data_IF_399297051778
#
_entry.id   IF_399297051778
#
_cell.length_a   1.000
_cell.length_b   1.000
_cell.length_c   1.000
_cell.angle_alpha   90.00
_cell.angle_beta   90.00
_cell.angle_gamma   90.00
#
_symmetry.space_group_name_H-M   'P 1'
#
loop_
_entity.id
_entity.type
_entity.pdbx_description
1 polymer ?
#
# COMPACT_ATOMS: atom_id res chain seq x y z
N UNK A 1 74.83 32.55 15.67
CA UNK A 1 73.46 32.42 14.38
C UNK A 1 73.41 30.30 14.63
N UNK A 2 73.61 29.61 15.00
CA UNK A 2 72.90 28.50 15.68
C UNK A 2 71.47 28.40 16.25
N UNK A 3 71.25 29.24 16.92
CA UNK A 3 70.22 29.41 18.24
C UNK A 3 68.80 29.97 17.09
N UNK A 4 69.48 30.97 16.46
CA UNK A 4 68.36 32.06 15.52
C UNK A 4 67.76 31.22 14.42
N UNK A 5 68.72 29.63 13.63
CA UNK A 5 68.40 28.94 12.27
C UNK A 5 67.30 28.03 13.28
N UNK A 6 67.76 27.34 14.60
CA UNK A 6 67.35 26.48 15.53
C UNK A 6 65.78 26.81 16.52
N UNK A 7 65.61 28.12 16.21
CA UNK A 7 64.24 29.01 16.59
C UNK A 7 63.51 28.77 15.36
N UNK A 8 63.95 29.25 14.20
CA UNK A 8 63.17 29.43 13.10
C UNK A 8 62.84 28.31 12.39
N UNK A 9 63.48 27.05 12.31
CA UNK A 9 62.84 25.71 12.46
C UNK A 9 61.98 25.12 13.24
N UNK A 10 61.98 25.40 14.73
CA UNK A 10 60.77 24.49 15.77
C UNK A 10 59.80 25.55 15.09
N UNK A 11 59.95 26.68 14.76
CA UNK A 11 58.60 28.02 14.48
C UNK A 11 57.74 26.82 13.61
N UNK A 12 58.56 26.73 12.33
CA UNK A 12 57.72 26.39 10.88
C UNK A 12 57.65 24.66 11.43
N UNK A 13 58.02 23.85 12.64
CA UNK A 13 57.78 22.62 12.38
C UNK A 13 56.57 22.55 13.34
N UNK A 14 56.47 23.70 14.39
CA UNK A 14 54.90 24.14 15.14
C UNK A 14 53.68 24.34 13.96
N UNK A 15 54.38 25.25 12.72
CA UNK A 15 53.44 25.65 12.39
C UNK A 15 52.71 24.44 10.85
N UNK A 16 53.82 23.93 10.80
CA UNK A 16 53.29 22.24 9.86
C UNK A 16 52.21 21.58 11.17
N UNK A 17 52.78 21.22 11.79
CA UNK A 17 51.95 20.39 13.25
C UNK A 17 50.30 21.17 13.47
N UNK A 18 50.13 22.43 13.42
CA UNK A 18 49.19 23.04 13.75
C UNK A 18 48.12 22.69 12.07
N UNK A 19 48.67 23.15 10.76
CA UNK A 19 48.15 23.03 9.82
C UNK A 19 47.74 21.56 9.73
N UNK A 20 48.49 20.07 9.97
CA UNK A 20 47.76 18.97 9.71
C UNK A 20 47.13 18.79 10.98
N UNK A 21 47.11 19.34 12.10
CA UNK A 21 45.92 19.53 13.02
C UNK A 21 44.56 19.61 12.51
N UNK A 22 44.60 21.12 11.72
CA UNK A 22 43.20 22.13 11.37
C UNK A 22 43.01 20.75 10.06
N UNK A 23 43.71 20.70 9.04
CA UNK A 23 43.14 19.28 8.14
C UNK A 23 42.75 18.67 8.41
N UNK A 24 43.28 17.80 9.65
CA UNK A 24 42.69 16.35 10.17
C UNK A 24 41.05 16.81 10.50
N UNK A 25 41.07 17.77 11.14
CA UNK A 25 39.67 18.29 11.81
C UNK A 25 38.73 18.98 10.44
N UNK A 26 39.56 19.31 9.50
CA UNK A 26 38.45 19.35 8.35
C UNK A 26 38.02 18.39 7.73
N UNK A 27 38.74 17.10 7.34
CA UNK A 27 38.70 15.63 7.07
C UNK A 27 37.95 15.11 8.16
N UNK A 28 37.76 15.42 9.60
CA UNK A 28 36.80 14.60 10.40
C UNK A 28 35.46 15.25 10.27
N UNK A 29 35.70 16.97 9.83
CA UNK A 29 33.96 17.47 10.02
C UNK A 29 33.43 16.30 8.46
N UNK A 30 34.15 16.67 7.70
CA UNK A 30 33.53 15.97 6.22
C UNK A 30 33.17 14.56 5.93
N UNK A 31 33.87 14.04 7.10
CA UNK A 31 33.27 12.52 7.10
C UNK A 31 32.25 12.11 8.17
N UNK A 32 32.29 13.18 9.03
CA UNK A 32 30.92 13.02 10.02
C UNK A 32 29.78 13.45 8.93
N UNK A 33 29.82 14.71 7.86
CA UNK A 33 28.60 15.54 7.61
C UNK A 33 28.06 14.25 6.85
N UNK A 34 29.32 13.22 6.16
CA UNK A 34 29.30 12.34 5.07
C UNK A 34 27.99 11.23 5.67
N UNK A 35 28.53 10.94 6.79
CA UNK A 35 27.99 10.03 7.50
C UNK A 35 26.61 10.20 8.33
N UNK A 36 26.81 11.45 8.04
CA UNK A 36 25.18 11.90 8.42
C UNK A 36 24.03 12.19 7.13
N UNK A 37 24.77 12.59 6.36
CA UNK A 37 24.08 12.19 4.75
C UNK A 37 23.54 11.08 4.53
N UNK A 38 24.40 9.87 4.84
CA UNK A 38 24.04 8.82 4.59
C UNK A 38 23.09 8.34 5.21
N UNK A 39 23.18 8.55 6.54
CA UNK A 39 22.02 8.32 7.89
C UNK A 39 20.39 8.51 7.46
N UNK A 40 20.60 9.71 7.04
CA UNK A 40 19.46 10.46 6.59
C UNK A 40 18.87 10.01 5.46
N UNK A 41 19.52 9.22 4.33
CA UNK A 41 19.46 8.49 2.94
C UNK A 41 18.60 7.74 3.00
N UNK A 42 19.46 6.67 4.00
CA UNK A 42 18.52 5.37 4.97
C UNK A 42 17.42 5.42 5.41
N UNK A 43 17.10 6.15 6.38
CA UNK A 43 15.82 6.51 6.88
C UNK A 43 14.70 7.18 5.66
N UNK A 44 15.18 8.07 4.99
CA UNK A 44 14.03 8.10 3.72
C UNK A 44 14.24 6.97 3.21
N UNK A 45 14.83 6.31 2.54
CA UNK A 45 14.64 5.21 2.05
C UNK A 45 13.97 3.79 2.47
N UNK A 46 13.86 3.98 3.36
CA UNK A 46 13.24 2.88 4.58
C UNK A 46 11.63 3.50 4.78
N UNK A 47 11.54 4.78 4.62
CA UNK A 47 9.63 5.53 4.67
C UNK A 47 9.38 5.02 3.06
N UNK A 48 9.94 5.13 2.18
CA UNK A 48 10.16 5.24 0.75
C UNK A 48 9.40 3.68 0.30
N UNK A 49 10.63 2.98 0.57
CA UNK A 49 10.07 0.74 0.33
C UNK A 49 8.95 0.79 1.46
N UNK A 50 8.54 1.41 2.17
CA UNK A 50 7.36 1.06 3.61
C UNK A 50 6.00 1.54 3.14
N UNK A 51 6.54 2.76 2.12
CA UNK A 51 5.09 3.05 1.14
C UNK A 51 5.01 2.77 0.10
N UNK A 52 6.22 1.99 -0.91
CA UNK A 52 5.80 1.24 -1.77
C UNK A 52 5.21 -0.31 -1.56
N UNK A 53 5.50 -0.79 -0.57
CA UNK A 53 4.87 -1.82 0.24
C UNK A 53 3.17 -1.71 0.33
N UNK A 54 2.78 -0.75 0.73
CA UNK A 54 1.34 0.03 0.97
C UNK A 54 0.64 -0.52 0.07
N UNK A 55 1.35 0.37 -1.11
CA UNK A 55 0.69 0.76 -2.37
C UNK A 55 0.94 -0.41 -3.23
N UNK A 56 1.33 -1.50 -3.30
CA UNK A 56 1.29 -2.71 -3.74
C UNK A 56 0.33 -3.93 -3.82
N UNK A 57 0.06 -3.35 -2.20
CA UNK A 57 -0.70 -4.45 -1.49
C UNK A 57 -2.20 -3.86 -1.51
N UNK A 58 -1.94 -2.52 -1.86
CA UNK A 58 -3.83 -1.65 -2.04
C UNK A 58 -3.32 -1.99 -3.43
N UNK A 59 -3.22 -1.79 -4.35
CA UNK A 59 -3.58 -1.95 -5.63
C UNK A 59 -3.68 -3.95 -6.24
N UNK A 60 -3.10 -4.38 -5.52
CA UNK A 60 -3.65 -5.95 -5.17
C UNK A 60 -5.21 -6.09 -4.85
N UNK A 61 -5.53 -5.55 -4.04
CA UNK A 61 -6.68 -5.35 -3.03
C UNK A 61 -7.94 -4.94 -4.05
N UNK A 62 -7.75 -3.97 -4.54
CA UNK A 62 -8.14 -3.01 -5.38
C UNK A 62 -8.29 -3.88 -6.83
N UNK A 63 -7.58 -4.69 -7.00
CA UNK A 63 -7.94 -5.79 -8.26
C UNK A 63 -8.53 -7.06 -7.82
N UNK A 64 -8.63 -7.09 -6.58
CA UNK A 64 -9.62 -8.16 -5.91
C UNK A 64 -10.93 -7.91 -5.86
N UNK A 65 -11.02 -6.30 -5.70
CA UNK A 65 -13.03 -5.81 -5.36
C UNK A 65 -13.31 -5.87 -6.93
N UNK A 66 -12.83 -5.08 -8.06
CA UNK A 66 -12.79 -5.25 -9.24
C UNK A 66 -13.76 -6.43 -9.74
N UNK A 67 -12.54 -7.66 -9.06
CA UNK A 67 -12.85 -8.94 -9.70
C UNK A 67 -14.00 -9.49 -9.17
N UNK A 68 -14.78 -9.26 -7.65
CA UNK A 68 -15.32 -9.41 -7.51
C UNK A 68 -16.89 -8.77 -7.96
N UNK A 69 -16.52 -7.86 -7.91
CA UNK A 69 -18.19 -6.57 -8.52
C UNK A 69 -18.28 -7.57 -9.99
N UNK A 70 -17.35 -8.31 -10.68
CA UNK A 70 -17.39 -8.33 -12.17
C UNK A 70 -18.33 -9.61 -11.58
N UNK A 71 -17.78 -10.11 -10.79
CA UNK A 71 -18.43 -12.00 -10.59
C UNK A 71 -19.88 -11.62 -10.10
N UNK A 72 -19.69 -10.82 -9.04
CA UNK A 72 -21.19 -10.45 -8.79
C UNK A 72 -22.61 -10.18 -10.00
N UNK A 73 -21.91 -9.52 -10.85
CA UNK A 73 -22.52 -9.09 -12.15
C UNK A 73 -23.01 -10.35 -13.10
N UNK A 74 -21.78 -11.02 -12.81
CA UNK A 74 -21.93 -12.29 -13.97
C UNK A 74 -23.26 -13.21 -12.68
N UNK A 75 -23.01 -13.73 -11.29
CA UNK A 75 -23.68 -13.98 -10.82
C UNK A 75 -25.67 -13.35 -11.14
N UNK A 76 -25.72 -12.23 -11.13
CA UNK A 76 -26.87 -11.65 -11.61
C UNK A 76 -27.55 -11.98 -12.39
N UNK A 77 -26.67 -12.24 -13.62
CA UNK A 77 -27.09 -11.98 -14.74
C UNK A 77 -27.53 -13.56 -15.17
N UNK A 78 -26.94 -14.84 -14.50
CA UNK A 78 -27.00 -15.97 -14.60
C UNK A 78 -28.85 -15.82 -13.82
N UNK A 79 -28.68 -15.64 -12.34
CA UNK A 79 -30.30 -15.49 -12.01
C UNK A 79 -31.42 -15.32 -12.97
N UNK A 80 -30.87 -14.05 -13.25
CA UNK A 80 -32.19 -13.58 -14.12
C UNK A 80 -32.05 -14.09 -15.79
N UNK A 81 -30.81 -14.95 -15.88
CA UNK A 81 -31.56 -15.49 -17.51
C UNK A 81 -31.65 -17.38 -17.44
N UNK A 82 -32.31 -17.59 -16.64
CA UNK A 82 -33.38 -19.19 -16.74
C UNK A 82 -32.80 -19.93 -16.60
N UNK A 83 -30.73 -20.53 -16.93
CA UNK A 83 -30.66 -21.84 -16.92
C UNK A 83 -30.74 -22.17 -18.92
N UNK A 84 -30.38 -21.07 -19.41
CA UNK A 84 -30.25 -21.71 -21.15
C UNK A 84 -29.73 -22.30 -21.96
N UNK A 85 -28.68 -23.02 -21.26
CA UNK A 85 -27.07 -23.60 -21.73
C UNK A 85 -26.62 -24.78 -21.27
N UNK A 86 -27.77 -25.78 -20.77
CA UNK A 86 -27.85 -27.30 -20.30
C UNK A 86 -27.36 -27.34 -19.43
N UNK A 87 -27.03 -26.93 -18.17
CA UNK A 87 -26.71 -26.81 -17.23
C UNK A 87 -27.73 -26.57 -16.50
N UNK A 88 -28.05 -27.11 -15.18
CA UNK A 88 -28.92 -26.96 -14.25
C UNK A 88 -29.01 -25.91 -13.41
N UNK A 89 -29.78 -24.64 -13.69
CA UNK A 89 -29.43 -23.41 -13.08
C UNK A 89 -29.40 -23.43 -11.55
N UNK A 90 -29.24 -24.14 -10.62
CA UNK A 90 -28.59 -24.83 -9.30
C UNK A 90 -27.22 -25.29 -9.50
N UNK A 91 -26.34 -25.76 -10.22
CA UNK A 91 -25.03 -26.02 -10.38
C UNK A 91 -24.62 -24.96 -11.04
N UNK A 92 -25.22 -23.96 -11.58
CA UNK A 92 -24.64 -22.49 -12.45
C UNK A 92 -24.29 -21.82 -11.35
N UNK A 93 -25.18 -21.74 -10.18
CA UNK A 93 -25.26 -20.84 -9.27
C UNK A 93 -24.42 -21.16 -8.17
N UNK A 94 -24.45 -22.60 -7.61
CA UNK A 94 -23.74 -23.25 -7.32
C UNK A 94 -21.93 -22.65 -7.18
N UNK A 95 -21.40 -22.93 -8.51
CA UNK A 95 -20.43 -22.83 -9.02
C UNK A 95 -20.07 -21.70 -8.97
N UNK A 96 -20.46 -20.72 -9.78
CA UNK A 96 -20.59 -19.02 -9.34
C UNK A 96 -20.07 -18.67 -8.07
N UNK A 97 -20.89 -18.81 -7.11
CA UNK A 97 -21.18 -18.50 -6.05
C UNK A 97 -20.05 -18.75 -4.98
N UNK A 98 -19.45 -20.13 -5.23
CA UNK A 98 -18.42 -20.89 -4.73
C UNK A 98 -16.99 -19.93 -5.29
N UNK A 99 -16.89 -19.80 -6.48
CA UNK A 99 -15.97 -18.71 -7.02
C UNK A 99 -15.93 -17.04 -6.52
N UNK A 100 -16.87 -16.92 -6.08
CA UNK A 100 -17.10 -15.15 -5.42
C UNK A 100 -16.66 -15.41 -3.78
N UNK A 101 -17.04 -16.48 -3.53
CA UNK A 101 -17.00 -16.51 -2.06
C UNK A 101 -15.08 -16.88 -1.84
N UNK A 102 -14.37 -17.41 -2.84
CA UNK A 102 -12.96 -17.57 -2.85
C UNK A 102 -12.08 -16.31 -3.25
N UNK A 103 -12.64 -15.45 -3.70
CA UNK A 103 -12.51 -14.41 -4.08
C UNK A 103 -12.62 -13.49 -2.78
N UNK A 104 -13.57 -13.37 -2.65
CA UNK A 104 -13.86 -12.44 -1.36
C UNK A 104 -13.18 -12.59 0.02
N UNK A 105 -12.57 -14.11 -0.10
CA UNK A 105 -11.81 -14.66 0.88
C UNK A 105 -10.27 -14.05 0.70
N UNK A 106 -10.11 -13.95 -0.44
CA UNK A 106 -8.55 -13.45 -0.82
C UNK A 106 -8.61 -11.56 -0.76
N UNK A 107 -9.71 -11.18 -1.07
CA UNK A 107 -10.25 -9.53 -0.84
C UNK A 107 -9.72 -9.45 0.97
N UNK A 108 -10.23 -10.43 2.00
CA UNK A 108 -10.15 -10.55 3.09
C UNK A 108 -9.04 -10.51 3.73
N UNK A 109 -8.01 -11.52 3.42
CA UNK A 109 -6.58 -11.88 3.22
C UNK A 109 -5.73 -10.83 2.58
N UNK A 110 -6.05 -10.01 1.86
CA UNK A 110 -5.36 -9.16 1.66
C UNK A 110 -5.41 -7.64 2.20
N UNK A 111 -6.57 -7.36 2.15
CA UNK A 111 -6.59 -6.15 3.26
C UNK A 111 -6.47 -6.44 5.07
N UNK A 112 -5.79 -7.50 5.59
CA UNK A 112 -5.38 -7.62 6.67
C UNK A 112 -3.79 -7.97 6.78
N UNK A 113 -3.40 -7.79 5.21
CA UNK A 113 -2.14 -7.57 5.18
C UNK A 113 -1.83 -6.18 5.36
N UNK A 114 -2.41 -5.14 4.70
CA UNK A 114 -2.32 -3.68 4.65
C UNK A 114 -2.57 -3.37 6.17
N UNK A 115 -3.50 -4.00 6.72
CA UNK A 115 -3.50 -3.21 7.96
C UNK A 115 -2.46 -3.76 9.23
N UNK A 116 -1.77 -4.75 8.76
CA UNK A 116 -0.69 -5.30 9.03
C UNK A 116 0.67 -4.01 8.68
N UNK A 117 0.36 -3.75 7.80
CA UNK A 117 1.47 -2.86 7.31
C UNK A 117 0.88 -0.93 7.33
N UNK A 118 -0.05 -0.93 8.17
CA UNK A 118 -0.73 0.60 8.43
C UNK A 118 0.15 1.14 10.22
N UNK A 119 0.21 2.36 10.15
CA UNK A 119 0.82 3.11 10.97
C UNK A 119 -0.24 3.12 12.06
N UNK A 120 -0.05 2.94 13.06
CA UNK A 120 -1.00 2.36 14.33
C UNK A 120 -2.54 3.50 14.60
N UNK A 121 -2.10 5.10 14.01
CA UNK A 121 -3.21 5.88 14.06
C UNK A 121 -4.31 5.34 12.71
N UNK A 122 -4.09 4.58 11.87
CA UNK A 122 -5.06 4.06 10.59
C UNK A 122 -5.39 2.42 10.94
N UNK A 123 -4.81 1.55 12.09
CA UNK A 123 -5.29 0.81 12.25
C UNK A 123 -6.94 0.44 12.73
N UNK A 124 -7.41 0.94 13.75
CA UNK A 124 -9.34 1.33 14.09
C UNK A 124 -9.81 1.55 12.94
N UNK A 125 -9.47 2.33 11.47
CA UNK A 125 -10.78 2.03 10.62
C UNK A 125 -10.63 1.05 9.63
N UNK A 126 -9.04 0.27 9.72
CA UNK A 126 -8.92 -0.97 8.58
C UNK A 126 -9.58 -1.88 9.61
N UNK A 127 -9.77 -1.87 10.97
CA UNK A 127 -10.22 -3.40 11.85
C UNK A 127 -11.72 -3.33 11.62
N UNK A 128 -12.21 -2.01 11.50
CA UNK A 128 -14.07 -1.94 11.38
C UNK A 128 -14.34 -2.39 10.27
N UNK A 129 -13.17 -2.22 9.02
CA UNK A 129 -13.51 -2.53 7.36
C UNK A 129 -13.30 -4.17 7.49
N UNK A 130 -12.09 -4.48 7.76
CA UNK A 130 -12.26 -6.25 8.06
C UNK A 130 -13.23 -6.71 8.80
N UNK A 131 -13.67 -6.09 10.09
CA UNK A 131 -14.66 -7.14 10.78
C UNK A 131 -16.31 -7.05 10.11
N UNK A 132 -16.48 -5.69 9.41
CA UNK A 132 -17.43 -6.06 8.20
C UNK A 132 -17.56 -7.19 7.03
N UNK A 133 -15.73 -7.18 6.33
CA UNK A 133 -15.99 -7.88 4.75
C UNK A 133 -15.78 -9.44 5.63
N UNK A 134 -15.13 -9.78 6.99
CA UNK A 134 -14.98 -11.27 7.34
C UNK A 134 -16.92 -11.50 8.01
N UNK A 135 -17.57 -10.57 8.79
CA UNK A 135 -18.53 -10.88 8.81
C UNK A 135 -19.90 -11.28 7.23
N UNK A 136 -19.68 -10.64 6.21
CA UNK A 136 -19.78 -10.59 4.95
C UNK A 136 -19.84 -12.29 4.40
N UNK A 137 -18.44 -12.57 4.72
CA UNK A 137 -17.41 -13.14 4.07
C UNK A 137 -18.24 -14.66 4.99
N UNK A 138 -18.31 -14.41 6.00
CA UNK A 138 -18.79 -15.83 6.70
C UNK A 138 -20.61 -15.72 6.60
N UNK A 139 -21.33 -14.65 6.50
CA UNK A 139 -22.55 -15.06 5.75
C UNK A 139 -22.64 -15.65 4.35
N UNK A 140 -21.87 -15.13 3.83
CA UNK A 140 -21.62 -15.66 2.05
C UNK A 140 -21.44 -17.40 2.51
N UNK A 141 -20.01 -17.60 3.11
CA UNK A 141 -20.14 -18.84 3.10
C UNK A 141 -21.03 -20.04 4.02
N UNK A 142 -21.30 -19.39 4.85
CA UNK A 142 -22.84 -20.02 5.31
C UNK A 142 -24.07 -20.21 4.57
N UNK A 143 -24.43 -19.26 3.85
CA UNK A 143 -25.12 -19.53 2.77
C UNK A 143 -25.02 -20.50 1.69
N UNK A 144 -23.96 -20.45 1.41
CA UNK A 144 -23.19 -21.21 -0.14
C UNK A 144 -23.51 -22.80 0.65
N UNK A 145 -22.96 -23.24 1.92
CA UNK A 145 -23.13 -24.63 2.28
C UNK A 145 -24.94 -24.92 2.33
N UNK A 146 -25.70 -23.96 3.11
CA UNK A 146 -27.29 -24.40 2.56
C UNK A 146 -27.81 -24.53 1.66
N UNK A 147 -27.00 -24.01 0.70
CA UNK A 147 -27.45 -23.73 -1.28
C UNK A 147 -27.22 -24.99 -1.67
N UNK A 148 -25.95 -25.29 -0.81
CA UNK A 148 -25.30 -26.69 -1.61
C UNK A 148 -26.18 -27.86 -0.72
N UNK A 149 -26.90 -28.09 -0.08
CA UNK A 149 -27.90 -28.80 1.35
C UNK A 149 -28.82 -28.38 0.71
N UNK A 150 -29.60 -27.15 -0.18
CA UNK A 150 -31.14 -27.12 -0.58
C UNK A 150 -31.23 -26.91 -1.83
N UNK A 151 -30.52 -27.95 -2.95
CA UNK A 151 -30.93 -27.44 -4.61
C UNK A 151 -32.27 -28.04 -4.32
N UNK A 152 -32.73 -28.51 -3.97
CA UNK A 152 -34.19 -29.29 -4.23
C UNK A 152 -35.09 -28.01 -3.75
N UNK A 153 -35.19 -26.69 -3.30
CA UNK A 153 -35.78 -25.60 -2.60
C UNK A 153 -35.28 -24.64 -3.45
N UNK A 154 -35.60 -24.47 -5.05
CA UNK A 154 -34.91 -23.29 -5.66
C UNK A 154 -35.20 -21.54 -5.18
N UNK A 155 -37.30 -21.46 -4.62
CA UNK A 155 -37.08 -20.11 -4.91
C UNK A 155 -36.63 -19.18 -3.94
N UNK A 156 -36.54 -19.81 -1.97
CA UNK A 156 -36.00 -19.35 -1.55
C UNK A 156 -34.47 -19.38 -1.31
N UNK A 157 -33.62 -20.19 -2.15
CA UNK A 157 -32.34 -19.67 -2.66
C UNK A 157 -32.02 -19.05 -3.05
N UNK A 158 -32.93 -18.55 -4.38
CA UNK A 158 -32.64 -17.44 -5.26
C UNK A 158 -33.20 -15.74 -4.75
N UNK A 159 -33.89 -15.98 -4.10
CA UNK A 159 -34.68 -14.33 -2.84
C UNK A 159 -32.97 -14.08 -2.59
N UNK A 160 -32.94 -15.26 -1.54
CA UNK A 160 -31.24 -14.72 -0.09
C UNK A 160 -29.99 -14.67 -1.31
N UNK A 161 -29.99 -15.39 -2.52
CA UNK A 161 -28.71 -14.61 -3.31
C UNK A 161 -29.07 -13.14 -3.82
N UNK A 162 -30.35 -13.05 -4.04
CA UNK A 162 -29.99 -11.71 -4.57
C UNK A 162 -30.17 -10.19 -3.18
N UNK A 163 -30.25 -10.76 -2.32
CA UNK A 163 -29.74 -9.94 -0.84
C UNK A 163 -28.48 -10.00 -0.74
N UNK A 164 -27.48 -11.21 -0.45
CA UNK A 164 -26.49 -11.68 -0.40
C UNK A 164 -25.39 -10.61 -1.70
N UNK A 165 -26.04 -10.85 -3.13
CA UNK A 165 -25.23 -9.93 -3.97
C UNK A 165 -25.39 -8.56 -3.55
N UNK A 166 -26.68 -7.99 -3.03
CA UNK A 166 -26.83 -6.83 -2.88
C UNK A 166 -26.17 -5.84 -1.31
N UNK A 167 -25.57 -7.10 -0.34
CA UNK A 167 -25.04 -6.61 0.84
C UNK A 167 -23.28 -6.47 0.40
N UNK A 168 -22.85 -7.66 -0.85
CA UNK A 168 -21.55 -7.47 -1.53
C UNK A 168 -21.35 -6.29 -2.22
N UNK A 169 -22.35 -6.09 -3.35
CA UNK A 169 -22.29 -4.67 -3.25
C UNK A 169 -22.35 -3.64 -2.53
N UNK A 170 -22.89 -3.16 -1.66
CA UNK A 170 -22.67 -2.42 -0.47
C UNK A 170 -21.31 -2.41 -0.37
N UNK A 171 -20.67 -3.64 0.42
CA UNK A 171 -19.44 -3.59 1.22
C UNK A 171 -18.14 -3.28 0.03
N UNK A 172 -18.34 -3.69 -1.00
CA UNK A 172 -17.60 -2.73 -1.83
C UNK A 172 -17.29 -1.52 -2.65
N UNK A 173 -18.66 -0.76 -2.13
CA UNK A 173 -18.84 0.63 -2.44
C UNK A 173 -18.35 1.02 -0.92
N UNK A 174 -18.43 0.70 -0.44
CA UNK A 174 -18.20 0.91 1.41
C UNK A 174 -16.60 1.06 1.13
N UNK A 175 -15.98 -0.35 0.59
CA UNK A 175 -14.47 0.16 1.17
C UNK A 175 -13.78 0.68 -0.44
N UNK A 176 -14.59 0.91 -1.46
CA UNK A 176 -13.93 1.58 -2.60
C UNK A 176 -13.93 3.13 -1.90
N UNK A 177 -14.97 3.68 -1.47
CA UNK A 177 -15.25 4.96 -0.65
C UNK A 177 -14.52 5.13 0.55
N UNK A 178 -13.79 4.75 1.25
CA UNK A 178 -12.97 4.63 2.31
C UNK A 178 -11.83 5.54 2.32
N UNK A 179 -11.67 6.46 3.21
CA UNK A 179 -10.80 7.53 2.68
C UNK A 179 -8.85 7.47 2.75
N UNK A 180 -8.89 6.04 3.71
CA UNK A 180 -7.72 5.09 3.75
C UNK A 180 -7.27 4.59 2.70
N UNK A 181 -8.48 3.79 2.06
CA UNK A 181 -7.79 3.11 1.07
C UNK A 181 -7.87 3.90 -0.39
N UNK A 182 -8.80 4.59 -0.25
CA UNK A 182 -8.72 6.18 -1.90
C UNK A 182 -7.15 6.79 -1.14
N UNK A 183 -6.78 6.70 -0.36
CA UNK A 183 -5.00 7.85 -0.29
C UNK A 183 -4.08 6.75 -0.43
N UNK A 184 -4.23 5.23 -0.13
CA UNK A 184 -3.32 4.02 -0.29
C UNK A 184 -3.40 4.16 -2.40
N UNK A 185 -4.54 4.20 -2.99
CA UNK A 185 -4.60 4.01 -4.40
C UNK A 185 -3.93 4.96 -4.99
N UNK A 186 -4.52 6.22 -4.74
CA UNK A 186 -3.89 7.58 -5.28
C UNK A 186 -2.45 7.69 -5.39
N UNK A 187 -1.81 7.12 -4.46
CA UNK A 187 -0.40 7.03 -5.03
C UNK A 187 0.61 6.28 -5.92
N UNK A 188 -0.44 5.25 -6.35
CA UNK A 188 -0.78 4.23 -7.81
C UNK A 188 -0.64 5.02 -9.20
N UNK A 189 -1.68 6.33 -8.74
CA UNK A 189 -1.89 6.77 -10.27
C UNK A 189 -0.84 8.02 -10.84
N UNK A 190 -0.61 8.68 -8.95
CA UNK A 190 0.60 9.83 -9.72
C UNK A 190 2.19 9.06 -10.27
N UNK A 191 2.12 7.53 -10.04
CA UNK A 191 3.41 7.24 -10.19
C UNK A 191 3.15 6.49 -11.71
N UNK A 192 1.90 6.40 -12.29
CA UNK A 192 1.65 5.85 -13.48
C UNK A 192 1.82 6.98 -15.07
N UNK A 193 1.29 8.28 -14.24
CA UNK A 193 1.55 9.45 -14.88
C UNK A 193 2.59 10.06 -15.67
N UNK A 194 3.75 9.35 -15.00
CA UNK A 194 5.42 9.59 -15.09
C UNK A 194 6.13 8.98 -15.97
N UNK A 195 5.62 8.20 -16.72
CA UNK A 195 5.89 6.90 -17.27
C UNK A 195 5.18 6.67 -18.99
N UNK A 196 4.74 7.79 -19.62
CA UNK A 196 4.42 7.42 -20.93
C UNK A 196 4.59 9.21 -21.30
N UNK A 197 5.34 9.66 -22.55
CA UNK A 197 5.54 10.66 -23.05
C UNK A 197 7.27 11.09 -23.58
N UNK A 198 7.25 10.32 -24.74
CA UNK A 198 8.73 10.86 -24.98
C UNK A 198 8.75 12.47 -26.00
N UNK A 199 10.21 12.79 -25.65
CA UNK A 199 10.81 13.43 -26.48
C UNK A 199 11.35 14.88 -26.30
N UNK A 200 12.13 15.39 -25.29
CA UNK A 200 13.13 16.44 -25.37
C UNK A 200 14.42 16.26 -24.51
N UNK A 201 15.40 16.69 -25.14
CA UNK A 201 16.61 16.29 -23.87
C UNK A 201 17.01 17.99 -23.46
N UNK A 202 16.74 17.44 -21.77
CA UNK A 202 16.78 19.35 -20.88
C UNK A 202 17.54 18.66 -19.60
N UNK A 203 18.55 19.22 -19.70
CA UNK A 203 19.67 18.93 -18.82
C UNK A 203 18.82 19.38 -16.79
N UNK A 204 19.81 18.76 -16.06
CA UNK A 204 19.67 18.61 -14.78
C UNK A 204 19.77 19.92 -13.92
N UNK A 205 18.76 20.17 -12.97
CA UNK A 205 18.38 21.62 -12.11
C UNK A 205 17.75 22.64 -12.95
N UNK A 206 16.00 22.16 -12.76
CA UNK A 206 15.28 23.82 -11.96
C UNK A 206 14.42 22.90 -11.22
N UNK A 207 14.11 23.33 -10.35
CA UNK A 207 13.28 23.20 -8.92
C UNK A 207 11.62 22.81 -9.21
N UNK A 208 11.52 22.05 -8.73
CA UNK A 208 10.04 21.62 -8.49
C UNK A 208 9.62 21.81 -6.44
N UNK A 209 8.81 22.77 -6.30
CA UNK A 209 8.80 23.75 -4.61
C UNK A 209 8.16 22.37 -3.95
N UNK A 210 8.32 22.37 -2.63
CA UNK A 210 7.81 21.40 -1.42
C UNK A 210 6.88 21.79 -1.18
N UNK A 211 5.99 21.00 -1.19
CA UNK A 211 4.26 21.39 -0.57
C UNK A 211 4.24 20.09 0.28
N UNK A 212 3.74 20.20 1.57
CA UNK A 212 3.71 19.60 2.59
C UNK A 212 4.73 19.23 3.69
N UNK A 213 4.90 19.99 4.54
CA UNK A 213 6.14 20.24 6.19
C UNK A 213 5.46 19.07 6.64
N UNK A 214 6.14 17.79 6.83
CA UNK A 214 6.11 16.82 7.83
C UNK A 214 7.17 17.02 8.82
N UNK A 215 6.51 18.41 9.52
CA UNK A 215 7.62 18.23 11.07
C UNK A 215 7.29 17.73 11.98
N UNK A 216 8.77 17.10 11.49
CA UNK A 216 8.95 15.83 13.25
C UNK A 216 9.20 17.55 14.32
N UNK A 217 9.02 17.37 15.58
CA UNK A 217 9.52 18.04 16.73
C UNK A 217 10.72 17.54 17.20
N UNK A 218 12.06 18.50 17.30
CA UNK A 218 13.23 18.55 17.85
C UNK A 218 13.09 18.61 19.06
N UNK A 219 13.31 17.40 19.87
CA UNK A 219 12.89 17.47 21.35
C UNK A 219 14.60 18.17 21.20
N UNK A 220 14.13 19.49 22.15
CA UNK A 220 15.66 19.95 22.95
C UNK A 220 15.63 19.65 24.00
N UNK A 221 16.82 18.78 24.80
CA UNK A 221 17.61 18.66 26.13
C UNK A 221 16.53 18.36 27.28
#
# INVERSE_FOLDING_TARGET
>A
MQETVRNSNERKSLFCSFLEILEAQEKQADTERQLQEEKYQRRTQIIYDFHDRQQRKAAELQRCLEFVSQHAQVLETVLRSGGDDGVPLSAAIVRQAAALQRCMTQCVANASRIRHLLAAVHRPQMDTMLAKMESELSAWTAFLQRAVDATYSSEVTIDNLHNLIAEQRRCVREVSSSTVFSSLCRGTEEAAEGAGGEDTPRTPFTARRPSAMCSTPIARD
#
